data_IF_574354483465
#
_entry.id   IF_574354483465
#
_cell.length_a   1.000
_cell.length_b   1.000
_cell.length_c   1.000
_cell.angle_alpha   90.00
_cell.angle_beta   90.00
_cell.angle_gamma   90.00
#
_symmetry.space_group_name_H-M   'P 1'
#
loop_
_entity.id
_entity.type
_entity.pdbx_description
1 polymer ?
#
# COMPACT_ATOMS: atom_id res chain seq x y z
N UNK A 1 -0.66 -34.76 -72.21
CA UNK A 1 -1.08 -35.95 -72.26
C UNK A 1 -1.13 -36.24 -70.46
N UNK A 2 -2.63 -36.63 -70.30
CA UNK A 2 -2.87 -37.41 -68.91
C UNK A 2 -2.59 -38.54 -68.34
N UNK A 3 -2.36 -38.83 -67.41
CA UNK A 3 -3.20 -39.69 -66.10
C UNK A 3 -2.75 -39.82 -64.62
N UNK A 4 -3.92 -40.11 -63.95
CA UNK A 4 -4.09 -40.37 -62.49
C UNK A 4 -2.95 -41.78 -61.81
N UNK A 5 -3.48 -41.52 -61.07
CA UNK A 5 -3.85 -42.77 -60.01
C UNK A 5 -3.03 -43.84 -59.48
N UNK A 6 -1.97 -44.04 -58.27
CA UNK A 6 -2.33 -44.86 -57.52
C UNK A 6 -2.04 -44.86 -55.93
N UNK A 7 -1.74 -44.74 -54.72
CA UNK A 7 -2.31 -45.22 -53.74
C UNK A 7 -1.12 -46.11 -52.49
N UNK A 8 -0.78 -45.36 -51.58
CA UNK A 8 -0.64 -46.62 -50.41
C UNK A 8 -1.00 -45.79 -49.25
N UNK A 9 -1.90 -46.38 -48.36
CA UNK A 9 -2.33 -45.76 -46.89
C UNK A 9 -1.48 -45.79 -45.73
N UNK A 10 -1.47 -44.88 -45.29
CA UNK A 10 -0.75 -44.82 -43.61
C UNK A 10 -1.43 -45.65 -42.66
N UNK A 11 -1.24 -46.04 -41.76
CA UNK A 11 -1.58 -47.23 -40.55
C UNK A 11 -1.64 -46.52 -39.58
N UNK A 12 -3.20 -46.43 -38.62
CA UNK A 12 -3.43 -45.86 -37.49
C UNK A 12 -3.04 -46.25 -36.48
N UNK A 13 -1.91 -45.14 -35.63
CA UNK A 13 -1.87 -45.07 -34.42
C UNK A 13 -2.60 -45.02 -33.31
N UNK A 14 -3.61 -45.38 -32.30
CA UNK A 14 -4.43 -44.72 -31.85
C UNK A 14 -3.57 -44.31 -30.64
N UNK A 15 -4.58 -42.95 -30.35
CA UNK A 15 -4.57 -42.00 -29.41
C UNK A 15 -5.04 -42.66 -28.06
N UNK A 16 -4.79 -42.55 -26.85
CA UNK A 16 -5.75 -42.67 -25.88
C UNK A 16 -6.94 -41.90 -25.60
N UNK A 17 -8.11 -42.68 -25.08
CA UNK A 17 -9.39 -42.25 -25.16
C UNK A 17 -9.64 -40.62 -24.33
N UNK A 18 -10.19 -39.20 -25.09
CA UNK A 18 -10.35 -38.30 -24.47
C UNK A 18 -11.28 -38.64 -23.59
N UNK A 19 -11.55 -38.12 -22.49
CA UNK A 19 -12.74 -38.79 -21.52
C UNK A 19 -13.93 -37.55 -21.53
N UNK A 20 -15.24 -37.88 -21.54
CA UNK A 20 -16.65 -37.04 -21.86
C UNK A 20 -16.38 -35.99 -20.82
N UNK A 21 -16.11 -34.73 -20.86
CA UNK A 21 -15.96 -33.39 -20.21
C UNK A 21 -17.49 -33.89 -19.53
N UNK A 22 -17.27 -33.80 -17.94
CA UNK A 22 -18.48 -33.90 -17.15
C UNK A 22 -19.07 -32.34 -16.96
N UNK A 23 -20.33 -32.26 -16.63
CA UNK A 23 -20.43 -30.84 -16.53
C UNK A 23 -19.79 -30.38 -14.88
N UNK A 24 -19.57 -29.11 -14.95
CA UNK A 24 -19.41 -28.20 -13.69
C UNK A 24 -20.25 -28.26 -12.56
N UNK A 25 -20.21 -28.80 -11.96
CA UNK A 25 -21.13 -29.20 -10.61
C UNK A 25 -20.37 -27.68 -9.97
N UNK A 26 -21.17 -26.65 -9.78
CA UNK A 26 -21.12 -25.63 -8.89
C UNK A 26 -21.43 -26.34 -7.61
N UNK A 27 -20.24 -26.42 -6.70
CA UNK A 27 -20.65 -26.81 -5.03
C UNK A 27 -20.79 -25.08 -4.62
N UNK A 28 -21.68 -24.93 -4.67
CA UNK A 28 -22.62 -23.59 -3.61
C UNK A 28 -22.73 -24.31 -2.85
N UNK A 29 -21.63 -24.18 -1.63
CA UNK A 29 -22.25 -24.26 -0.34
C UNK A 29 -24.14 -23.79 -0.26
N UNK A 30 -24.85 -24.69 0.39
CA UNK A 30 -25.77 -23.66 0.74
C UNK A 30 -25.10 -22.83 2.02
N UNK A 31 -25.51 -21.32 1.78
CA UNK A 31 -25.49 -20.39 2.78
C UNK A 31 -26.35 -21.55 4.41
N UNK A 32 -25.68 -21.98 4.80
CA UNK A 32 -26.06 -22.82 6.03
C UNK A 32 -26.57 -21.56 7.26
N UNK A 33 -27.66 -21.15 6.78
CA UNK A 33 -28.72 -20.94 8.12
C UNK A 33 -29.15 -21.71 9.39
N UNK A 34 -28.24 -22.74 9.14
CA UNK A 34 -28.05 -23.60 10.83
C UNK A 34 -28.20 -22.10 11.88
N UNK A 35 -28.88 -22.14 12.57
CA UNK A 35 -28.69 -20.95 13.65
C UNK A 35 -27.53 -21.82 14.53
N UNK A 36 -26.42 -21.12 14.40
CA UNK A 36 -24.99 -21.80 15.18
C UNK A 36 -25.57 -21.28 16.54
N UNK A 37 -25.90 -22.41 17.34
CA UNK A 37 -26.81 -21.73 18.80
C UNK A 37 -25.70 -20.80 19.40
N UNK A 38 -26.29 -19.57 18.95
CA UNK A 38 -26.14 -18.58 20.05
C UNK A 38 -25.46 -18.69 20.93
N UNK A 39 -24.50 -18.70 21.39
CA UNK A 39 -23.89 -18.49 22.87
C UNK A 39 -24.13 -17.90 23.65
N UNK A 40 -24.68 -18.05 25.02
CA UNK A 40 -25.61 -17.04 25.97
C UNK A 40 -25.08 -15.71 26.03
N UNK A 41 -23.82 -15.64 25.97
CA UNK A 41 -22.79 -14.80 25.28
C UNK A 41 -23.09 -13.57 24.55
N UNK A 42 -23.38 -14.08 23.36
CA UNK A 42 -23.83 -13.23 21.92
C UNK A 42 -25.06 -13.20 21.56
N UNK A 43 -25.87 -14.25 22.03
CA UNK A 43 -27.52 -13.86 22.95
C UNK A 43 -27.72 -12.54 23.66
N UNK A 44 -27.27 -12.90 24.57
CA UNK A 44 -27.08 -11.11 25.57
C UNK A 44 -26.44 -10.18 24.90
N UNK A 45 -25.19 -9.95 23.96
CA UNK A 45 -24.67 -8.95 22.95
C UNK A 45 -25.55 -8.65 22.05
N UNK A 46 -26.41 -9.63 21.37
CA UNK A 46 -27.74 -8.87 20.39
C UNK A 46 -28.45 -8.60 21.35
N UNK A 47 -29.14 -9.09 22.25
CA UNK A 47 -30.15 -7.96 22.87
C UNK A 47 -29.98 -6.92 23.47
N UNK A 48 -28.44 -6.67 23.55
CA UNK A 48 -28.09 -5.47 23.77
C UNK A 48 -28.03 -4.48 22.98
N UNK A 49 -27.48 -5.09 21.72
CA UNK A 49 -27.17 -4.37 20.37
C UNK A 49 -28.90 -3.81 19.99
N UNK A 50 -29.88 -4.37 20.12
CA UNK A 50 -31.03 -4.15 19.53
C UNK A 50 -31.76 -3.57 20.75
N UNK A 51 -31.55 -3.45 21.89
CA UNK A 51 -31.86 -2.37 22.93
C UNK A 51 -31.55 -0.75 22.74
N UNK A 52 -29.97 -0.52 22.31
CA UNK A 52 -29.55 -0.21 22.30
C UNK A 52 -29.94 0.96 20.65
N UNK A 53 -30.34 0.65 19.35
CA UNK A 53 -31.14 0.39 18.43
C UNK A 53 -32.51 0.97 18.51
N UNK A 54 -33.47 0.41 19.77
CA UNK A 54 -34.52 0.54 20.08
C UNK A 54 -34.77 2.22 20.81
N UNK A 55 -34.10 2.01 21.98
CA UNK A 55 -33.72 3.83 22.45
C UNK A 55 -33.51 4.81 21.46
N UNK A 56 -32.78 4.69 20.69
CA UNK A 56 -32.21 5.30 19.13
C UNK A 56 -33.39 5.77 18.49
N UNK A 57 -34.53 5.10 18.19
CA UNK A 57 -35.89 5.28 17.84
C UNK A 57 -36.45 6.01 18.35
N UNK A 58 -36.52 6.06 19.72
CA UNK A 58 -37.53 6.48 20.67
C UNK A 58 -37.35 8.21 20.76
N UNK A 59 -38.15 9.30 21.31
CA UNK A 59 -38.09 10.63 20.71
C UNK A 59 -36.83 10.75 22.39
N UNK A 60 -36.90 10.12 23.46
CA UNK A 60 -35.84 10.49 24.36
C UNK A 60 -34.94 10.91 24.08
N UNK A 61 -34.11 12.37 23.41
CA UNK A 61 -32.90 12.34 23.35
C UNK A 61 -31.84 12.60 24.62
N UNK A 62 -32.33 12.37 26.06
CA UNK A 62 -31.24 12.14 26.80
C UNK A 62 -30.59 10.85 26.55
N UNK A 63 -31.01 9.79 26.18
CA UNK A 63 -30.39 8.83 26.37
C UNK A 63 -29.99 8.44 24.93
N UNK A 64 -29.70 9.16 24.47
CA UNK A 64 -29.41 8.64 22.50
C UNK A 64 -27.59 8.86 23.10
N UNK A 65 -26.89 9.45 23.84
CA UNK A 65 -25.38 9.58 24.00
C UNK A 65 -25.04 7.92 24.53
N UNK A 66 -25.72 8.11 25.45
CA UNK A 66 -25.42 7.12 26.19
C UNK A 66 -25.61 5.60 25.08
N UNK A 67 -26.60 5.27 24.70
CA UNK A 67 -26.45 4.22 23.77
C UNK A 67 -25.81 4.09 22.55
N UNK A 68 -25.53 5.37 22.28
CA UNK A 68 -23.96 5.32 20.57
C UNK A 68 -22.72 5.12 22.15
N UNK A 69 -22.90 5.69 23.13
CA UNK A 69 -21.35 5.37 23.58
C UNK A 69 -20.92 3.68 23.85
N UNK A 70 -22.35 2.76 24.09
CA UNK A 70 -22.91 1.53 24.44
C UNK A 70 -22.22 0.85 23.34
N UNK A 71 -22.97 1.31 21.83
CA UNK A 71 -23.32 0.82 20.97
C UNK A 71 -21.34 1.13 20.08
N UNK A 72 -20.72 2.19 20.41
CA UNK A 72 -19.20 1.96 19.96
C UNK A 72 -18.25 1.22 21.11
N UNK A 73 -18.53 1.06 22.41
CA UNK A 73 -17.76 0.02 22.99
C UNK A 73 -17.83 -1.13 22.68
N UNK A 74 -19.50 -1.83 22.26
CA UNK A 74 -19.62 -3.18 21.91
C UNK A 74 -19.23 -3.68 20.54
N UNK A 75 -19.29 -2.96 19.51
CA UNK A 75 -18.02 -2.55 18.53
C UNK A 75 -16.58 -3.04 18.73
N UNK A 76 -16.23 -1.99 19.37
CA UNK A 76 -14.85 -1.99 19.51
C UNK A 76 -14.30 -3.23 20.04
N UNK A 77 -14.62 -3.39 21.43
CA UNK A 77 -14.01 -4.97 22.11
C UNK A 77 -14.33 -5.95 20.74
N UNK A 78 -15.35 -6.04 20.08
CA UNK A 78 -15.29 -7.23 19.50
C UNK A 78 -14.38 -7.03 18.29
N UNK A 79 -14.50 -6.08 17.74
CA UNK A 79 -13.35 -5.93 16.32
C UNK A 79 -12.38 -5.92 16.90
N UNK A 80 -12.00 -5.99 17.51
CA UNK A 80 -10.03 -6.46 18.22
C UNK A 80 -9.49 -7.44 17.86
N UNK A 81 -10.03 -8.38 17.36
CA UNK A 81 -9.97 -9.72 16.73
C UNK A 81 -9.98 -9.71 15.56
N UNK A 82 -8.37 -10.22 15.12
CA UNK A 82 -8.07 -10.27 13.05
C UNK A 82 -8.93 -11.04 12.49
N UNK A 83 -10.00 -11.84 12.59
CA UNK A 83 -10.85 -12.92 12.55
C UNK A 83 -12.33 -12.41 12.04
N UNK A 84 -12.15 -12.74 10.47
CA UNK A 84 -13.84 -12.21 9.99
C UNK A 84 -14.41 -11.28 10.46
N UNK A 85 -15.51 -10.88 10.08
CA UNK A 85 -16.70 -9.84 9.96
C UNK A 85 -17.23 -10.29 11.67
N UNK A 86 -16.78 -9.12 12.18
CA UNK A 86 -17.30 -9.06 13.85
C UNK A 86 -18.86 -9.67 13.88
N UNK A 87 -18.99 -10.40 14.69
CA UNK A 87 -20.45 -10.73 15.15
C UNK A 87 -21.41 -9.67 15.49
N UNK A 88 -20.95 -8.46 16.17
CA UNK A 88 -21.84 -6.97 16.28
C UNK A 88 -22.20 -6.78 15.24
N UNK A 89 -21.76 -6.85 14.12
CA UNK A 89 -21.62 -6.15 13.07
C UNK A 89 -23.13 -6.87 11.90
N UNK A 90 -22.65 -7.98 12.12
CA UNK A 90 -24.14 -8.91 11.65
C UNK A 90 -24.98 -9.27 12.05
N UNK A 91 -24.94 -8.43 13.03
CA UNK A 91 -26.34 -8.31 14.26
C UNK A 91 -26.80 -6.87 14.08
N UNK A 92 -26.37 -6.08 13.81
CA UNK A 92 -26.58 -4.64 13.75
C UNK A 92 -26.79 -4.73 11.90
N UNK A 93 -26.93 -5.44 11.26
CA UNK A 93 -26.89 -5.17 9.65
C UNK A 93 -28.42 -5.32 9.48
N UNK A 94 -29.28 -5.73 9.65
CA UNK A 94 -30.59 -6.17 9.84
C UNK A 94 -30.89 -4.39 10.37
N UNK A 95 -30.64 -3.79 11.45
CA UNK A 95 -31.26 -2.95 11.62
C UNK A 95 -30.84 -1.05 10.85
N UNK A 96 -29.75 -1.57 9.91
CA UNK A 96 -29.25 -0.75 9.43
C UNK A 96 -30.09 0.40 8.53
N UNK A 97 -30.96 -0.02 7.74
CA UNK A 97 -32.01 1.02 6.91
C UNK A 97 -32.48 1.79 8.32
N UNK A 98 -32.97 1.11 9.08
CA UNK A 98 -33.95 1.75 10.32
C UNK A 98 -33.01 3.06 11.18
N UNK A 99 -32.00 2.76 11.44
CA UNK A 99 -30.54 3.84 11.90
C UNK A 99 -30.51 4.54 10.88
N UNK A 100 -30.37 4.26 9.56
CA UNK A 100 -30.57 5.51 8.29
C UNK A 100 -31.70 6.72 8.44
N UNK A 101 -33.04 5.82 8.69
CA UNK A 101 -33.85 6.73 8.76
C UNK A 101 -34.11 7.49 10.13
N UNK A 102 -33.52 6.66 11.07
CA UNK A 102 -32.93 8.07 12.43
C UNK A 102 -33.05 9.19 12.26
N UNK A 103 -31.47 8.88 11.24
CA UNK A 103 -30.82 9.75 11.03
C UNK A 103 -31.00 10.73 10.31
N UNK A 104 -31.54 10.45 9.22
CA UNK A 104 -32.33 11.43 8.54
C UNK A 104 -33.60 12.24 9.03
N UNK A 105 -34.34 11.76 10.32
CA UNK A 105 -34.71 13.08 10.93
C UNK A 105 -34.02 13.55 12.06
N UNK A 106 -32.97 13.00 12.39
CA UNK A 106 -32.66 13.73 13.58
C UNK A 106 -32.03 15.31 12.98
N UNK A 107 -32.27 16.45 13.98
CA UNK A 107 -31.85 17.95 13.62
C UNK A 107 -30.10 17.45 13.31
N UNK A 108 -29.36 18.64 12.93
CA UNK A 108 -28.23 18.62 13.02
C UNK A 108 -27.56 18.65 14.45
N UNK A 109 -26.90 17.19 15.26
CA UNK A 109 -26.53 18.01 16.60
C UNK A 109 -24.93 17.21 16.72
N UNK A 110 -24.63 17.22 17.94
CA UNK A 110 -23.32 16.23 18.14
C UNK A 110 -23.91 14.81 18.45
N UNK A 111 -25.10 14.42 18.72
CA UNK A 111 -25.31 13.39 18.85
C UNK A 111 -25.78 12.74 17.09
N UNK A 112 -26.31 13.10 16.19
CA UNK A 112 -26.66 13.13 15.01
C UNK A 112 -25.15 13.04 14.49
N UNK A 113 -24.22 13.90 14.67
CA UNK A 113 -23.04 13.49 14.29
C UNK A 113 -22.51 12.14 14.69
N UNK A 114 -22.56 11.80 15.51
CA UNK A 114 -22.09 10.75 16.53
C UNK A 114 -22.87 9.15 15.83
N UNK A 115 -23.95 9.23 15.53
CA UNK A 115 -24.75 7.89 14.88
C UNK A 115 -23.97 8.09 13.29
N UNK A 116 -23.57 9.50 12.52
CA UNK A 116 -23.39 8.99 11.44
C UNK A 116 -21.89 8.22 11.46
N UNK A 117 -20.83 8.38 12.59
CA UNK A 117 -19.78 7.60 12.91
C UNK A 117 -20.08 6.22 12.60
N UNK A 118 -21.52 6.30 13.75
CA UNK A 118 -21.72 4.48 14.07
C UNK A 118 -22.17 3.86 12.99
N UNK A 119 -23.00 4.44 11.82
CA UNK A 119 -23.52 4.17 10.36
C UNK A 119 -22.36 4.22 9.24
N UNK A 120 -20.90 5.23 9.60
CA UNK A 120 -20.24 4.38 8.77
C UNK A 120 -19.72 3.28 8.85
N UNK A 121 -19.25 2.72 10.44
CA UNK A 121 -18.73 1.44 10.60
C UNK A 121 -19.55 0.37 10.02
N UNK A 122 -20.86 0.40 10.02
CA UNK A 122 -22.26 -0.35 9.91
C UNK A 122 -21.97 -0.55 8.15
N UNK A 123 -21.88 0.75 7.24
CA UNK A 123 -21.59 0.50 6.23
C UNK A 123 -20.80 -0.51 5.50
N UNK A 124 -19.64 -0.46 5.83
CA UNK A 124 -18.76 -1.78 5.48
C UNK A 124 -19.47 -3.16 5.51
N UNK A 125 -20.28 -3.14 6.30
CA UNK A 125 -21.02 -4.79 6.14
C UNK A 125 -22.40 -4.89 5.19
N UNK A 126 -23.21 -3.34 5.18
CA UNK A 126 -24.31 -3.51 4.67
C UNK A 126 -24.25 -2.76 3.33
N UNK A 127 -23.74 -1.87 2.93
CA UNK A 127 -23.33 -1.56 1.96
C UNK A 127 -23.48 -2.41 0.61
N UNK A 128 -24.00 -2.41 -0.16
CA UNK A 128 -23.96 -2.79 -1.40
C UNK A 128 -22.90 -2.84 -2.43
N UNK A 129 -22.25 -2.96 -3.07
CA UNK A 129 -20.62 -2.79 -3.77
C UNK A 129 -21.47 -1.33 -4.43
N UNK A 130 -20.90 0.08 -4.41
CA UNK A 130 -20.75 0.91 -5.46
C UNK A 130 -21.83 1.97 -4.27
N UNK A 131 -22.48 2.11 -3.62
CA UNK A 131 -23.05 3.28 -2.50
C UNK A 131 -22.15 3.83 -1.91
N UNK A 132 -21.07 3.66 -1.47
CA UNK A 132 -19.64 4.46 -0.89
C UNK A 132 -20.30 5.02 0.76
N UNK A 133 -21.16 4.03 1.37
CA UNK A 133 -22.08 4.86 2.59
C UNK A 133 -20.89 5.08 3.68
N UNK A 134 -20.38 4.30 4.14
CA UNK A 134 -19.53 4.46 5.22
C UNK A 134 -18.65 5.34 4.80
N UNK A 135 -17.84 6.04 3.52
CA UNK A 135 -16.77 7.14 3.58
C UNK A 135 -17.80 8.39 3.40
N UNK A 136 -19.20 8.26 3.11
CA UNK A 136 -20.19 9.38 3.41
C UNK A 136 -20.43 9.70 4.80
N UNK A 137 -20.93 8.79 5.10
CA UNK A 137 -21.09 9.08 6.61
C UNK A 137 -20.08 9.15 7.57
N UNK A 138 -18.33 8.78 7.26
CA UNK A 138 -17.77 9.33 7.86
C UNK A 138 -17.38 10.88 7.29
N UNK A 139 -18.00 11.55 5.97
CA UNK A 139 -17.87 12.48 5.83
C UNK A 139 -18.50 13.87 6.50
N UNK A 140 -19.54 12.91 7.13
CA UNK A 140 -20.53 13.84 8.03
C UNK A 140 -20.53 13.55 9.73
N UNK A 141 -19.66 12.58 9.77
CA UNK A 141 -19.52 12.12 10.91
C UNK A 141 -18.19 13.17 12.23
N UNK A 142 -18.62 12.55 13.30
CA UNK A 142 -17.50 13.54 14.63
C UNK A 142 -16.36 13.32 14.00
N UNK A 143 -15.04 14.32 14.34
CA UNK A 143 -13.89 13.96 13.48
C UNK A 143 -12.88 13.39 14.74
N UNK A 144 -13.52 12.13 15.02
CA UNK A 144 -12.56 10.95 15.86
C UNK A 144 -12.08 10.87 15.03
N UNK A 145 -11.03 10.03 15.49
CA UNK A 145 -10.24 9.55 14.70
C UNK A 145 -10.28 7.81 14.26
N UNK A 146 -10.26 7.95 12.76
CA UNK A 146 -10.89 6.82 12.19
C UNK A 146 -10.21 5.29 12.79
N UNK A 147 -8.85 5.76 13.29
CA UNK A 147 -8.16 4.33 13.88
C UNK A 147 -8.88 3.56 15.25
N UNK A 148 -9.83 4.25 15.65
CA UNK A 148 -10.43 4.39 17.24
C UNK A 148 -11.58 2.55 17.22
N UNK A 149 -11.90 2.84 15.47
CA UNK A 149 -12.89 1.51 14.81
C UNK A 149 -12.39 0.20 15.00
N UNK A 150 -11.01 0.33 14.42
CA UNK A 150 -10.13 -0.73 14.56
C UNK A 150 -9.30 -1.04 12.91
N UNK A 151 -8.68 -1.90 12.62
CA UNK A 151 -7.93 -1.79 11.46
C UNK A 151 -8.79 -2.29 10.19
N UNK A 152 -10.09 -3.00 10.25
CA UNK A 152 -10.75 -3.78 9.09
C UNK A 152 -11.27 -2.48 9.13
N UNK A 153 -12.17 -1.47 9.63
CA UNK A 153 -12.80 -0.46 9.19
C UNK A 153 -11.73 0.87 8.50
N UNK A 154 -10.53 0.50 8.99
CA UNK A 154 -9.92 1.66 8.14
C UNK A 154 -9.58 1.26 6.97
N UNK A 155 -8.97 0.00 6.61
CA UNK A 155 -8.86 -0.78 5.64
C UNK A 155 -9.72 -0.76 4.08
N UNK A 156 -11.07 -1.22 4.90
CA UNK A 156 -12.39 -0.48 4.17
C UNK A 156 -13.00 0.70 3.48
N UNK A 157 -12.47 1.77 5.00
CA UNK A 157 -12.57 3.57 4.28
C UNK A 157 -11.35 3.34 3.34
N UNK A 158 -10.17 3.43 3.58
CA UNK A 158 -8.92 3.41 2.30
C UNK A 158 -9.50 3.43 1.40
N UNK A 159 -10.03 2.04 1.33
CA UNK A 159 -10.49 1.27 0.10
C UNK A 159 -12.16 2.25 -0.99
N UNK A 160 -12.62 2.63 0.43
CA UNK A 160 -13.61 3.35 -0.39
C UNK A 160 -13.21 4.62 -0.06
N UNK A 161 -11.89 5.57 -0.32
CA UNK A 161 -11.45 6.46 -0.12
C UNK A 161 -11.19 6.44 -1.57
N UNK A 162 -10.29 5.45 -2.23
CA UNK A 162 -9.60 5.17 -3.89
C UNK A 162 -10.77 5.37 -4.64
N UNK A 163 -11.36 4.50 -4.40
CA UNK A 163 -12.83 4.75 -5.79
C UNK A 163 -13.41 5.91 -5.80
N UNK A 164 -13.43 7.11 -4.75
CA UNK A 164 -14.25 7.99 -4.54
C UNK A 164 -13.28 8.55 -5.37
N UNK A 165 -12.13 8.93 -5.28
CA UNK A 165 -11.19 10.00 -5.87
C UNK A 165 -11.22 9.32 -7.11
N UNK A 166 -10.99 8.16 -7.61
CA UNK A 166 -10.71 8.04 -9.15
C UNK A 166 -12.51 8.15 -9.68
N UNK A 167 -13.68 7.93 -9.18
CA UNK A 167 -15.44 8.42 -9.36
C UNK A 167 -14.95 9.99 -10.04
N UNK A 168 -14.16 10.99 -8.76
CA UNK A 168 -14.58 12.17 -8.91
C UNK A 168 -13.05 12.90 -10.05
N UNK A 169 -12.27 12.26 -9.89
CA UNK A 169 -11.38 12.60 -11.33
C UNK A 169 -12.24 12.56 -12.78
N UNK A 170 -12.45 10.80 -12.63
CA UNK A 170 -13.12 10.48 -13.56
C UNK A 170 -14.40 11.78 -14.55
N UNK A 171 -15.07 12.27 -13.14
CA UNK A 171 -16.48 13.16 -13.78
C UNK A 171 -16.16 14.05 -14.71
N UNK A 172 -17.24 14.07 -15.02
CA UNK A 172 -17.46 15.27 -16.15
C UNK A 172 -18.70 16.55 -15.22
N UNK A 173 -18.27 17.63 -14.67
CA UNK A 173 -17.39 18.53 -14.69
C UNK A 173 -16.54 17.74 -13.25
N UNK A 174 -15.00 17.55 -13.51
CA UNK A 174 -14.45 16.96 -12.48
C UNK A 174 -14.53 17.96 -10.79
N UNK A 175 -14.86 17.42 -10.06
CA UNK A 175 -15.31 17.83 -8.71
C UNK A 175 -13.83 17.43 -7.29
N UNK A 176 -13.76 18.69 -6.66
CA UNK A 176 -12.40 19.22 -6.22
C UNK A 176 -12.43 17.55 -4.91
N UNK A 177 -10.95 17.46 -5.08
CA UNK A 177 -10.70 15.88 -3.57
C UNK A 177 -9.84 16.06 -2.74
N UNK A 178 -9.67 17.48 -2.72
CA UNK A 178 -8.78 17.57 -1.42
C UNK A 178 -9.81 17.63 0.04
N UNK A 179 -10.70 16.85 -0.12
CA UNK A 179 -11.59 17.00 0.96
C UNK A 179 -11.40 15.38 1.50
N UNK A 180 -11.06 14.09 0.74
CA UNK A 180 -10.59 13.34 0.00
C UNK A 180 -9.41 12.80 0.69
N UNK A 181 -8.27 13.75 0.24
CA UNK A 181 -6.58 13.51 0.31
C UNK A 181 -6.79 14.35 1.96
N UNK A 182 -7.34 14.78 2.74
CA UNK A 182 -7.23 15.45 4.00
C UNK A 182 -7.67 14.27 4.50
N UNK A 183 -8.55 13.79 4.59
CA UNK A 183 -9.08 12.22 5.31
C UNK A 183 -8.12 10.90 5.34
N UNK A 184 -7.46 10.84 3.75
CA UNK A 184 -6.47 9.71 3.72
C UNK A 184 -5.43 10.15 4.90
N UNK A 185 -5.02 11.61 4.68
CA UNK A 185 -3.82 12.25 5.53
C UNK A 185 -4.11 11.77 6.87
N UNK A 186 -5.54 11.93 7.66
CA UNK A 186 -5.66 11.36 9.00
C UNK A 186 -5.60 10.38 9.20
N UNK A 187 -5.37 9.07 8.33
CA UNK A 187 -5.57 7.42 8.14
C UNK A 187 -4.16 7.57 7.87
N UNK A 188 -3.29 7.98 7.36
CA UNK A 188 -2.16 7.46 7.07
C UNK A 188 -1.35 6.88 8.08
N UNK A 189 -1.31 8.16 9.64
CA UNK A 189 -0.33 7.54 10.56
C UNK A 189 -0.93 6.50 11.10
N UNK A 190 -2.17 6.17 11.15
CA UNK A 190 -2.84 4.92 11.75
C UNK A 190 -1.94 3.76 11.35
N UNK A 191 -2.19 3.25 9.78
CA UNK A 191 -1.38 2.47 9.28
C UNK A 191 0.18 2.48 9.45
N UNK A 192 0.80 3.23 9.44
CA UNK A 192 2.49 3.63 9.93
C UNK A 192 2.98 2.75 11.18
N UNK A 193 1.73 3.44 12.23
CA UNK A 193 1.85 2.77 13.98
C UNK A 193 1.32 1.28 14.33
N UNK A 194 0.77 0.81 12.75
CA UNK A 194 -0.03 -0.42 13.50
C UNK A 194 0.98 -1.51 12.63
N UNK A 195 1.83 -1.29 11.58
CA UNK A 195 2.84 -2.00 10.81
C UNK A 195 2.33 -2.05 9.76
N UNK A 196 1.86 -1.50 8.89
CA UNK A 196 0.61 -1.49 7.67
C UNK A 196 1.14 -0.46 6.71
N UNK A 197 2.43 -0.48 6.63
CA UNK A 197 3.25 0.50 5.41
C UNK A 197 2.83 0.23 4.42
N UNK A 198 2.59 -0.90 3.84
CA UNK A 198 2.18 -1.04 2.15
C UNK A 198 0.48 -0.45 1.95
N UNK A 199 -0.64 -0.77 3.03
CA UNK A 199 -1.71 -0.43 2.80
C UNK A 199 -1.33 1.60 3.07
N UNK A 200 -0.73 1.84 3.99
CA UNK A 200 -0.43 3.28 3.44
C UNK A 200 0.33 3.67 2.45
N UNK A 201 0.96 3.74 1.86
CA UNK A 201 1.71 3.83 0.79
C UNK A 201 0.52 3.30 -0.77
N UNK A 202 -0.35 2.00 -0.59
CA UNK A 202 -1.19 2.10 -2.04
C UNK A 202 -2.08 3.19 -1.53
N UNK A 203 -2.47 3.07 -0.51
CA UNK A 203 -3.73 4.61 -0.42
C UNK A 203 -3.01 5.86 -0.81
N UNK A 204 -1.63 6.25 -0.52
CA UNK A 204 -1.34 7.62 -1.20
C UNK A 204 -0.59 7.65 -2.74
N UNK A 205 -0.75 6.32 -3.16
CA UNK A 205 -0.12 5.98 -4.34
C UNK A 205 -1.54 6.07 -5.16
N UNK A 206 -2.87 5.70 -4.81
CA UNK A 206 -4.01 5.81 -5.61
C UNK A 206 -4.66 7.35 -5.41
N UNK A 207 -3.69 8.15 -4.45
CA UNK A 207 -4.85 9.58 -4.42
C UNK A 207 -3.62 10.27 -5.25
N UNK A 208 -2.65 9.99 -6.13
CA UNK A 208 -1.05 10.72 -6.64
C UNK A 208 -0.69 11.92 -5.52
N UNK A 209 -0.98 11.23 -3.52
CA UNK A 209 -0.33 12.37 -3.17
C UNK A 209 0.98 12.02 -2.27
N UNK A 210 1.77 10.51 -2.84
CA UNK A 210 2.36 10.06 -2.01
C UNK A 210 4.02 10.92 -1.42
N UNK A 211 4.04 12.12 -1.92
CA UNK A 211 4.58 13.26 -1.84
C UNK A 211 4.35 13.71 -0.06
N UNK A 212 3.45 13.46 0.22
CA UNK A 212 2.49 13.77 2.07
C UNK A 212 2.87 12.69 2.75
N UNK A 213 3.66 11.74 2.55
CA UNK A 213 4.16 10.65 3.26
C UNK A 213 5.01 10.97 4.38
N UNK A 214 6.32 12.10 3.52
CA UNK A 214 6.96 12.01 3.91
C UNK A 214 7.39 12.91 5.81
N UNK A 215 6.33 13.39 5.78
CA UNK A 215 6.64 14.47 7.78
C UNK A 215 5.56 12.72 8.70
N UNK A 216 5.04 12.21 8.01
CA UNK A 216 4.23 10.60 8.60
C UNK A 216 5.32 9.79 9.40
N UNK A 217 6.83 9.39 8.54
CA UNK A 217 7.55 8.40 8.42
C UNK A 217 8.89 8.36 9.41
N UNK A 218 8.59 7.57 10.76
CA UNK A 218 9.43 7.70 12.16
C UNK A 218 10.73 7.05 11.78
N UNK A 219 12.02 6.66 12.07
CA UNK A 219 12.98 5.98 12.18
C UNK A 219 12.73 4.35 12.09
N UNK A 220 11.59 4.01 13.00
CA UNK A 220 11.37 2.87 13.11
C UNK A 220 10.93 1.93 11.75
N UNK A 221 9.83 3.09 10.49
CA UNK A 221 9.08 2.94 9.83
C UNK A 221 9.54 3.08 8.53
N UNK A 222 10.81 3.98 8.45
CA UNK A 222 11.23 4.39 6.92
C UNK A 222 12.09 2.98 6.11
N UNK A 223 12.42 2.08 6.65
CA UNK A 223 13.26 1.07 6.51
C UNK A 223 12.16 0.03 5.66
N UNK A 224 10.73 0.30 5.95
CA UNK A 224 9.77 -1.01 5.61
C UNK A 224 9.05 -0.08 4.62
N UNK A 225 9.16 1.46 4.79
CA UNK A 225 7.67 2.09 3.65
C UNK A 225 9.02 2.62 2.43
N UNK A 226 10.27 3.03 2.63
CA UNK A 226 10.92 3.34 1.64
C UNK A 226 11.51 1.73 0.61
N UNK A 227 11.43 0.43 1.12
CA UNK A 227 11.64 -0.61 0.71
C UNK A 227 10.24 -0.89 -0.16
N UNK A 228 9.48 -0.64 0.46
CA UNK A 228 8.17 -0.85 -0.56
C UNK A 228 8.03 0.18 -1.55
N UNK A 229 8.04 1.17 -1.16
CA UNK A 229 7.90 2.43 -2.42
C UNK A 229 8.78 2.18 -3.85
N UNK A 230 10.34 1.59 -3.03
CA UNK A 230 11.16 1.17 -3.92
C UNK A 230 11.15 0.04 -4.88
N UNK A 231 10.23 -1.01 -3.90
CA UNK A 231 9.88 -2.37 -5.07
C UNK A 231 8.72 -2.00 -6.39
N UNK A 232 7.93 -0.63 -5.92
CA UNK A 232 6.65 -0.52 -6.91
C UNK A 232 7.08 0.15 -7.65
N UNK A 233 7.99 0.82 -7.74
CA UNK A 233 8.96 2.00 -8.68
C UNK A 233 8.64 1.15 -10.02
N UNK A 234 9.12 -0.04 -10.50
CA UNK A 234 9.67 -0.98 -11.72
C UNK A 234 7.81 -1.26 -12.48
N UNK A 235 6.39 -1.27 -11.52
CA UNK A 235 5.47 -1.27 -11.69
C UNK A 235 4.33 -0.09 -11.92
N UNK A 236 5.23 1.13 -11.93
CA UNK A 236 4.40 2.45 -12.04
C UNK A 236 4.93 2.86 -13.18
N UNK A 237 4.08 3.51 -13.99
CA UNK A 237 4.09 4.59 -15.40
C UNK A 237 4.67 5.93 -15.08
N UNK A 238 5.53 6.77 -15.92
CA UNK A 238 5.73 7.74 -15.92
C UNK A 238 4.70 8.70 -16.70
N UNK A 239 4.72 9.97 -14.83
CA UNK A 239 5.41 10.34 -14.03
C UNK A 239 5.65 10.11 -12.68
N UNK A 240 4.75 9.12 -12.80
CA UNK A 240 4.55 8.88 -11.18
C UNK A 240 5.64 7.78 -10.40
N UNK A 241 6.33 7.20 -11.45
CA UNK A 241 7.61 6.62 -10.80
C UNK A 241 8.75 7.71 -10.14
N UNK A 242 8.50 8.86 -10.84
CA UNK A 242 9.77 9.96 -10.47
C UNK A 242 9.49 10.69 -9.13
N UNK A 243 8.21 10.60 -9.11
CA UNK A 243 7.25 11.22 -7.85
C UNK A 243 7.46 10.34 -6.36
N UNK A 244 7.90 8.93 -6.52
CA UNK A 244 7.43 8.00 -5.78
C UNK A 244 9.22 7.98 -5.35
N UNK A 245 9.93 7.90 -6.31
CA UNK A 245 11.85 7.57 -6.03
C UNK A 245 12.06 9.32 -5.73
N UNK A 246 11.11 10.76 -5.87
CA UNK A 246 11.98 11.69 -5.22
C UNK A 246 11.02 11.71 -3.29
N UNK A 247 9.88 11.34 -3.42
CA UNK A 247 9.39 10.98 -2.28
C UNK A 247 9.93 9.98 -0.86
N UNK A 248 10.98 9.07 -2.07
CA UNK A 248 11.84 7.94 -1.04
C UNK A 248 13.09 8.63 -0.75
N UNK A 249 13.47 8.99 -1.77
CA UNK A 249 14.77 10.20 -1.34
C UNK A 249 14.38 11.14 -0.10
N UNK A 250 13.49 11.92 -0.45
CA UNK A 250 13.24 12.81 0.54
C UNK A 250 13.10 11.93 2.20
N UNK A 251 12.53 10.78 2.19
CA UNK A 251 12.41 9.77 3.58
C UNK A 251 13.85 9.55 4.19
N UNK A 252 14.99 9.05 3.41
CA UNK A 252 15.89 8.45 3.64
C UNK A 252 16.66 10.04 3.87
N UNK A 253 16.76 10.92 3.28
CA UNK A 253 17.35 11.98 3.70
C UNK A 253 16.93 12.91 5.28
N UNK A 254 15.87 12.88 5.28
CA UNK A 254 15.26 12.81 6.91
C UNK A 254 15.52 11.97 7.68
N UNK A 255 16.31 10.76 7.65
CA UNK A 255 16.72 9.73 8.38
C UNK A 255 18.18 9.27 8.34
N UNK A 256 18.64 10.27 7.38
CA UNK A 256 20.43 10.78 7.18
C UNK A 256 20.93 9.04 6.72
N UNK A 257 20.33 8.83 5.94
CA UNK A 257 20.92 7.35 5.15
C UNK A 257 21.05 7.56 3.76
N UNK A 258 22.46 8.30 3.90
CA UNK A 258 22.74 8.97 2.71
C UNK A 258 23.10 7.65 1.25
N UNK A 259 23.95 6.89 1.99
CA UNK A 259 24.07 6.02 0.72
C UNK A 259 22.86 5.15 0.20
N UNK A 260 21.57 5.24 0.85
CA UNK A 260 20.85 4.94 0.15
C UNK A 260 19.59 6.22 -0.81
N UNK A 261 19.50 7.55 -0.07
CA UNK A 261 19.49 8.68 -0.67
C UNK A 261 20.15 8.87 -2.18
N UNK A 262 21.21 8.62 -1.85
CA UNK A 262 22.42 8.78 -3.73
C UNK A 262 22.07 7.83 -4.10
N UNK A 263 21.38 6.30 -3.76
CA UNK A 263 20.64 5.65 -4.90
C UNK A 263 19.68 5.84 -5.21
N UNK A 264 18.55 6.16 -4.73
CA UNK A 264 17.39 6.94 -5.39
C UNK A 264 17.85 8.35 -6.49
N UNK A 265 18.36 9.16 -5.85
CA UNK A 265 19.35 10.52 -7.08
C UNK A 265 19.62 10.22 -7.97
N UNK A 266 20.62 8.70 -8.21
CA UNK A 266 20.91 8.29 -9.29
C UNK A 266 20.30 7.57 -9.97
N UNK A 267 19.30 6.64 -9.54
CA UNK A 267 17.92 6.43 -10.56
C UNK A 267 17.21 7.46 -11.00
N UNK A 268 17.31 8.73 -10.54
CA UNK A 268 16.34 9.81 -11.35
C UNK A 268 17.05 10.54 -12.27
N UNK A 269 18.53 10.50 -12.04
CA UNK A 269 19.31 10.86 -12.81
C UNK A 269 19.78 12.28 -12.67
N UNK A 270 19.13 12.80 -11.66
CA UNK A 270 19.74 14.52 -10.85
C UNK A 270 20.42 14.46 -10.33
N UNK A 271 21.77 15.12 -11.40
CA UNK A 271 22.82 15.54 -10.56
C UNK A 271 22.80 16.62 -9.83
N UNK A 272 22.18 17.47 -9.87
CA UNK A 272 21.77 18.54 -8.24
C UNK A 272 21.47 18.01 -6.90
N UNK A 273 20.90 16.66 -7.23
CA UNK A 273 20.65 15.98 -6.02
C UNK A 273 21.66 15.35 -5.74
N UNK A 274 22.44 14.46 -6.57
CA UNK A 274 23.37 13.56 -6.45
C UNK A 274 24.23 14.69 -5.79
N UNK A 275 24.69 15.55 -5.96
CA UNK A 275 25.96 16.47 -5.87
C UNK A 275 25.45 17.14 -4.20
N UNK A 276 24.35 17.22 -4.16
CA UNK A 276 23.46 17.75 -2.58
C UNK A 276 23.47 16.42 -1.36
N UNK A 277 23.43 15.35 -2.27
CA UNK A 277 23.30 14.72 -1.36
C UNK A 277 25.17 13.54 -0.60
N UNK A 278 26.00 13.93 -1.63
CA UNK A 278 27.37 13.78 -1.27
C UNK A 278 28.23 15.06 -0.48
N UNK A 279 27.49 16.17 -0.69
CA UNK A 279 28.14 17.04 -0.17
C UNK A 279 27.95 17.31 1.59
N UNK A 280 26.84 17.08 1.93
CA UNK A 280 25.88 16.51 2.86
C UNK A 280 26.90 15.60 3.74
N UNK A 281 27.46 14.68 3.44
CA UNK A 281 28.25 13.84 3.80
C UNK A 281 29.24 13.98 4.68
N UNK A 282 29.39 14.38 5.78
CA UNK A 282 30.28 14.73 6.85
C UNK A 282 31.91 13.83 7.04
N UNK A 283 31.26 12.79 7.43
CA UNK A 283 31.73 11.64 7.66
C UNK A 283 32.92 11.15 6.77
N UNK A 284 34.37 10.99 6.59
CA UNK A 284 35.20 10.89 5.62
C UNK A 284 35.07 9.65 5.24
N UNK A 285 35.03 8.79 5.81
CA UNK A 285 34.78 7.18 5.10
C UNK A 285 33.62 7.12 4.68
N UNK A 286 32.36 7.69 4.64
CA UNK A 286 31.23 7.31 4.44
C UNK A 286 31.47 7.68 3.06
N UNK A 287 32.21 9.65 2.77
CA UNK A 287 32.47 10.29 2.03
C UNK A 287 33.30 9.41 1.25
N UNK A 288 33.97 8.52 1.43
CA UNK A 288 34.84 8.08 0.32
C UNK A 288 34.10 6.67 -0.28
N UNK A 289 33.04 6.26 0.33
CA UNK A 289 32.24 5.03 -0.23
C UNK A 289 31.25 5.24 -1.47
N UNK A 290 30.61 6.56 -0.66
CA UNK A 290 29.85 7.19 -1.75
C UNK A 290 31.02 7.74 -3.00
N UNK A 291 31.59 8.17 -3.04
CA UNK A 291 32.69 8.20 -3.85
C UNK A 291 33.17 6.81 -4.63
N UNK A 292 32.89 6.20 -4.20
CA UNK A 292 33.48 4.62 -4.90
C UNK A 292 32.34 4.13 -5.35
N UNK A 293 30.35 4.28 -5.10
CA UNK A 293 29.80 3.69 -5.70
C UNK A 293 29.46 5.23 -6.70
N UNK A 294 29.65 6.25 -6.90
CA UNK A 294 29.28 7.40 -7.89
C UNK A 294 30.55 6.83 -9.36
N UNK A 295 31.98 6.86 -8.59
CA UNK A 295 32.74 6.05 -9.87
C UNK A 295 32.23 4.90 -10.19
N UNK A 296 31.76 3.71 -10.03
CA UNK A 296 31.09 3.00 -10.56
C UNK A 296 30.10 2.90 -11.58
N UNK A 297 29.56 4.11 -11.37
CA UNK A 297 28.19 4.55 -12.15
C UNK A 297 28.62 5.64 -13.02
N UNK A 298 29.94 5.44 -12.77
CA UNK A 298 30.59 6.64 -13.83
C UNK A 298 29.87 8.20 -14.22
N UNK A 299 29.37 8.51 -12.55
CA UNK A 299 28.69 10.11 -12.55
C UNK A 299 29.86 10.58 -12.14
N UNK A 300 29.92 11.68 -12.63
CA UNK A 300 30.64 13.24 -12.31
C UNK A 300 30.05 14.32 -11.06
N UNK A 301 30.60 14.27 -10.05
CA UNK A 301 30.53 14.94 -9.17
C UNK A 301 31.58 15.90 -8.55
N UNK A 302 31.79 16.92 -8.24
CA UNK A 302 32.43 17.81 -8.09
C UNK A 302 32.79 17.97 -6.60
N UNK A 303 34.34 16.94 -6.20
CA UNK A 303 34.22 17.04 -4.93
C UNK A 303 35.81 17.73 -4.95
N UNK A 304 35.64 18.15 -3.24
CA UNK A 304 37.04 18.94 -2.87
C UNK A 304 38.00 18.66 -2.29
N UNK A 305 37.84 17.49 -1.98
CA UNK A 305 39.13 16.33 -1.66
C UNK A 305 40.08 15.87 -2.75
N UNK A 306 41.72 16.38 -3.35
CA UNK A 306 42.01 15.64 -3.65
C UNK A 306 41.80 13.81 -4.25
N UNK A 307 42.09 13.34 -2.96
CA UNK A 307 41.71 11.55 -2.63
C UNK A 307 40.26 11.30 -3.60
N UNK A 308 39.32 12.17 -3.21
CA UNK A 308 38.14 11.60 -3.66
C UNK A 308 38.34 12.21 -5.04
N UNK A 309 38.60 13.20 -6.03
CA UNK A 309 39.28 13.04 -7.24
C UNK A 309 39.39 11.98 -7.82
N UNK A 310 40.62 11.35 -7.22
CA UNK A 310 41.35 10.78 -7.85
C UNK A 310 40.00 9.21 -7.64
N UNK A 311 39.68 8.98 -6.66
CA UNK A 311 38.88 8.15 -6.66
C UNK A 311 37.38 8.20 -8.00
N UNK A 312 36.99 8.96 -7.93
CA UNK A 312 35.99 9.70 -9.12
C UNK A 312 36.60 9.56 -10.32
N UNK A 313 37.96 10.07 -10.50
CA UNK A 313 38.61 9.90 -12.09
C UNK A 313 39.13 8.43 -11.98
N UNK A 314 39.26 7.33 -11.39
CA UNK A 314 40.08 5.86 -11.36
C UNK A 314 38.06 5.47 -12.34
N UNK A 315 37.49 5.22 -11.66
CA UNK A 315 36.07 4.91 -12.62
C UNK A 315 36.19 5.03 -14.04
N UNK A 316 36.33 6.21 -14.28
CA UNK A 316 36.99 6.50 -16.14
C UNK A 316 37.86 5.56 -16.14
N UNK A 317 38.82 5.36 -15.35
CA UNK A 317 40.19 4.62 -15.99
C UNK A 317 40.07 3.14 -15.96
N UNK A 318 39.46 2.14 -15.18
CA UNK A 318 39.90 1.20 -14.80
C UNK A 318 39.05 -0.41 -15.70
N UNK A 319 38.09 0.05 -16.38
CA UNK A 319 37.34 -1.06 -17.33
C UNK A 319 37.73 -0.84 -18.86
N UNK A 320 38.35 0.23 -19.02
CA UNK A 320 38.80 0.11 -20.58
C UNK A 320 40.32 -0.09 -20.45
N UNK A 321 40.82 0.99 -19.39
CA UNK A 321 42.48 0.95 -19.68
C UNK A 321 43.34 -0.18 -19.22
N UNK A 322 42.99 -0.70 -18.34
CA UNK A 322 43.52 -2.46 -17.50
C UNK A 322 43.63 -3.35 -18.19
N UNK A 323 42.28 -3.47 -18.77
CA UNK A 323 42.43 -4.07 -20.01
C UNK A 323 43.15 -4.10 -21.21
N UNK A 324 43.73 -3.15 -21.80
CA UNK A 324 44.39 -2.71 -22.42
C UNK A 324 45.90 -2.58 -22.22
N UNK A 325 46.07 -2.03 -21.05
CA UNK A 325 47.53 -2.08 -20.13
C UNK A 325 48.21 -2.89 -19.21
N UNK A 326 47.09 -4.07 -19.35
CA UNK A 326 48.46 -5.91 -19.26
C UNK A 326 49.12 -6.32 -20.45
N UNK A 327 50.37 -5.32 -20.87
CA UNK A 327 51.09 -5.69 -21.29
C UNK A 327 52.28 -6.26 -20.04
N UNK A 328 52.86 -6.95 -20.17
CA UNK A 328 54.32 -7.52 -20.04
C UNK A 328 55.18 -7.72 -18.28
N UNK A 329 54.40 -7.71 -17.33
CA UNK A 329 55.23 -7.35 -16.29
C UNK A 329 54.58 -8.28 -15.15
N UNK A 330 54.95 -9.70 -15.39
CA UNK A 330 54.87 -10.17 -14.30
C UNK A 330 54.63 -11.81 -14.47
N UNK A 331 55.07 -12.61 -15.67
CA UNK A 331 55.09 -13.94 -15.75
C UNK A 331 56.72 -13.85 -15.43
N UNK A 332 57.14 -14.57 -14.12
CA UNK A 332 58.71 -15.19 -14.15
C UNK A 332 59.20 -15.80 -15.13
N UNK A 333 60.42 -16.04 -15.22
CA UNK A 333 61.12 -16.37 -16.46
C UNK A 333 60.47 -18.18 -16.43
N UNK A 334 60.90 -18.77 -17.71
CA UNK A 334 60.89 -20.14 -17.81
C UNK A 334 62.50 -19.96 -18.14
N UNK A 335 63.52 -20.76 -17.08
CA UNK A 335 65.13 -20.80 -17.65
C UNK A 335 65.12 -21.77 -18.30
N UNK A 336 65.85 -21.18 -19.83
CA UNK A 336 66.06 -22.51 -20.42
C UNK A 336 67.00 -23.22 -20.06
N UNK A 337 67.20 -24.82 -19.93
CA UNK A 337 67.63 -26.10 -19.77
C UNK A 337 69.26 -25.52 -20.88
N UNK A 338 70.37 -25.01 -20.68
CA UNK A 338 71.67 -24.97 -20.95
C UNK A 338 72.15 -26.34 -21.32
N UNK A 339 71.85 -26.81 -23.04
CA UNK A 339 72.45 -28.21 -23.20
C UNK A 339 73.13 -27.90 -24.01
N UNK A 340 74.34 -28.56 -23.23
CA UNK A 340 76.36 -28.46 -24.48
C UNK A 340 75.71 -29.34 -24.93
N UNK A 341 76.19 -29.76 -26.11
CA UNK A 341 77.08 -29.79 -27.80
C UNK A 341 77.66 -28.98 -28.37
#
# INVERSE_FOLDING_TARGET
MTKDLAAVSPIPQQDPPQEPKKPHVDNGKPIDDTPEELSEEDLQMKNELELCVQRLKEPNAALYRASLESLRTIIRTSTSSMTSVPKPLKFLRPHYPALKAVYETWPESSDKAFLADVLSVLGMTYSEDGKRESLKFRMLGTSEAAGDWGHEYVRHLAAEIGEEYNSRITAEPPVPTDDIVALALQVTPFFLQHNAEADAVDLLLELEAIDQIVPHVDENTFARVGLYMVSCVPYLPYPEDETVLRAAHAIYRQVKRLPEALIMAMRLDDKALIQQDYDACEDPIQKKQLAFMLARQTVSVEAQDETEQEILANGKAFPRRSLRWAPSSGSWTPRRPRIFT
#
